data_IF_819656883491
#
_entry.id   IF_819656883491
#
_cell.length_a   1.000
_cell.length_b   1.000
_cell.length_c   1.000
_cell.angle_alpha   90.00
_cell.angle_beta   90.00
_cell.angle_gamma   90.00
#
_symmetry.space_group_name_H-M   'P 1'
#
loop_
_entity.id
_entity.type
_entity.pdbx_description
1 polymer ?
#
# COMPACT_ATOMS: atom_id res chain seq x y z
N UNK A 1 -33.82 -29.98 68.34
CA UNK A 1 -33.92 -27.95 68.09
C UNK A 1 -32.70 -28.18 67.87
N UNK A 2 -31.77 -27.55 68.52
CA UNK A 2 -30.39 -27.20 68.23
C UNK A 2 -29.44 -27.64 67.21
N UNK A 3 -29.79 -28.92 66.76
CA UNK A 3 -29.53 -28.85 65.20
C UNK A 3 -29.72 -28.26 64.50
N UNK A 4 -31.04 -27.79 64.19
CA UNK A 4 -32.21 -26.98 63.03
C UNK A 4 -31.19 -25.74 63.45
N UNK A 5 -31.47 -24.99 64.76
CA UNK A 5 -30.60 -23.66 64.96
C UNK A 5 -29.34 -23.54 64.48
N UNK A 6 -28.85 -24.31 65.11
CA UNK A 6 -27.18 -24.37 63.95
C UNK A 6 -27.20 -24.95 62.01
N UNK A 7 -28.31 -25.47 61.42
CA UNK A 7 -28.46 -25.62 60.17
C UNK A 7 -29.05 -23.91 59.73
N UNK A 8 -30.26 -23.07 60.31
CA UNK A 8 -30.72 -21.70 60.38
C UNK A 8 -28.99 -20.84 60.15
N UNK A 9 -28.09 -21.00 61.38
CA UNK A 9 -26.94 -20.15 61.79
C UNK A 9 -26.10 -20.34 60.10
N UNK A 10 -25.87 -21.34 59.90
CA UNK A 10 -25.09 -21.93 58.94
C UNK A 10 -25.31 -21.56 57.03
N UNK A 11 -26.95 -21.13 57.39
CA UNK A 11 -27.48 -20.83 56.01
C UNK A 11 -27.62 -19.13 56.03
N UNK A 12 -28.04 -18.55 57.43
CA UNK A 12 -27.60 -17.39 57.18
C UNK A 12 -25.98 -16.67 56.98
N UNK A 13 -24.87 -17.55 57.56
CA UNK A 13 -23.90 -17.17 57.13
C UNK A 13 -23.41 -17.53 55.55
N UNK A 14 -24.36 -18.46 55.13
CA UNK A 14 -23.91 -19.32 53.40
C UNK A 14 -24.74 -17.40 52.65
N UNK A 15 -25.86 -17.04 53.45
CA UNK A 15 -25.88 -16.22 52.66
C UNK A 15 -25.58 -14.57 52.72
N UNK A 16 -24.02 -14.46 53.90
CA UNK A 16 -23.70 -13.49 53.63
C UNK A 16 -22.26 -13.50 52.93
N UNK A 17 -22.04 -14.85 52.24
CA UNK A 17 -20.94 -15.28 51.47
C UNK A 17 -20.84 -14.73 49.86
N UNK A 18 -19.77 -14.22 50.11
CA UNK A 18 -19.25 -13.67 48.98
C UNK A 18 -18.88 -14.47 47.11
N UNK A 19 -18.82 -15.79 47.81
CA UNK A 19 -18.83 -16.84 46.48
C UNK A 19 -20.40 -17.57 46.51
N UNK A 20 -20.94 -16.62 45.68
CA UNK A 20 -21.96 -17.29 45.55
C UNK A 20 -22.31 -19.20 45.06
N UNK A 21 -21.14 -19.41 44.30
CA UNK A 21 -21.64 -21.16 43.49
C UNK A 21 -21.36 -21.81 44.82
N UNK A 22 -20.58 -21.62 45.74
CA UNK A 22 -19.53 -22.10 46.89
C UNK A 22 -21.14 -22.07 47.76
N UNK A 23 -21.75 -20.85 48.28
CA UNK A 23 -22.63 -21.19 49.17
C UNK A 23 -23.99 -22.16 48.96
N UNK A 24 -24.37 -21.78 47.21
CA UNK A 24 -25.73 -22.52 46.65
C UNK A 24 -25.08 -24.18 46.84
N UNK A 25 -23.72 -24.53 46.83
CA UNK A 25 -23.72 -25.53 46.74
C UNK A 25 -23.42 -26.55 48.30
N UNK A 26 -22.62 -26.02 49.26
CA UNK A 26 -23.20 -26.02 50.68
C UNK A 26 -24.67 -26.04 50.99
N UNK A 27 -25.39 -25.05 50.56
CA UNK A 27 -26.74 -24.45 50.37
C UNK A 27 -27.35 -26.23 50.54
N UNK A 28 -27.15 -26.95 49.37
CA UNK A 28 -27.66 -28.41 48.76
C UNK A 28 -27.51 -29.42 50.10
N UNK A 29 -26.26 -29.13 49.94
CA UNK A 29 -25.91 -30.12 51.42
C UNK A 29 -27.05 -29.68 52.92
N UNK A 30 -26.76 -28.81 53.09
CA UNK A 30 -27.42 -28.41 54.61
C UNK A 30 -28.64 -28.56 54.02
N UNK A 31 -29.66 -28.67 53.04
CA UNK A 31 -30.80 -29.10 52.91
C UNK A 31 -30.66 -30.81 52.92
N UNK A 32 -30.15 -31.65 52.49
CA UNK A 32 -30.02 -32.66 52.75
C UNK A 32 -30.21 -33.36 54.55
N UNK A 33 -28.90 -32.98 54.54
CA UNK A 33 -28.91 -32.52 56.71
C UNK A 33 -30.41 -32.23 57.18
N UNK A 34 -30.62 -31.32 56.70
CA UNK A 34 -31.98 -30.88 57.20
C UNK A 34 -32.77 -31.78 57.10
N UNK A 35 -33.29 -32.76 56.16
CA UNK A 35 -34.08 -33.63 55.79
C UNK A 35 -34.14 -34.99 56.76
N UNK A 36 -32.39 -35.43 56.93
CA UNK A 36 -32.11 -36.62 57.48
C UNK A 36 -32.22 -36.47 59.43
N UNK A 37 -32.42 -35.04 59.60
CA UNK A 37 -32.73 -35.18 61.04
C UNK A 37 -34.90 -34.40 61.24
N UNK A 38 -34.62 -35.54 62.22
CA UNK A 38 -36.16 -35.47 62.47
C UNK A 38 -37.18 -34.25 62.55
N UNK A 39 -38.34 -34.10 63.00
CA UNK A 39 -39.14 -33.06 63.24
C UNK A 39 -38.84 -32.40 64.59
N UNK A 40 -39.25 -30.73 64.75
CA UNK A 40 -38.94 -30.12 65.80
C UNK A 40 -40.14 -30.42 66.29
N UNK A 41 -40.53 -29.90 67.88
CA UNK A 41 -41.30 -29.55 68.53
C UNK A 41 -42.11 -28.49 67.82
N UNK A 42 -43.82 -28.93 67.91
CA UNK A 42 -44.98 -27.95 67.30
C UNK A 42 -44.49 -26.29 67.21
N UNK A 43 -44.46 -26.20 68.39
CA UNK A 43 -44.13 -24.47 68.94
C UNK A 43 -42.84 -23.54 68.10
N UNK A 44 -41.76 -24.97 67.82
CA UNK A 44 -40.58 -23.68 67.51
C UNK A 44 -40.57 -24.31 65.82
N UNK A 45 -41.41 -25.47 65.29
CA UNK A 45 -41.43 -25.82 63.78
C UNK A 45 -41.65 -24.30 62.36
N UNK A 46 -42.62 -23.52 62.80
CA UNK A 46 -42.57 -22.32 62.20
C UNK A 46 -41.70 -21.46 62.36
N UNK A 47 -41.04 -21.09 62.91
CA UNK A 47 -40.16 -20.18 63.42
C UNK A 47 -38.86 -20.45 62.47
N UNK A 48 -38.71 -21.88 63.02
CA UNK A 48 -36.81 -22.49 62.35
C UNK A 48 -37.22 -22.55 61.16
N UNK A 49 -38.87 -23.04 60.35
CA UNK A 49 -38.70 -23.18 59.01
C UNK A 49 -38.56 -21.74 58.50
N UNK A 50 -39.53 -21.10 59.41
CA UNK A 50 -39.33 -19.95 58.39
C UNK A 50 -37.70 -18.84 58.16
N UNK A 51 -37.22 -19.14 59.38
CA UNK A 51 -35.60 -18.46 59.25
C UNK A 51 -34.64 -19.24 57.99
N UNK A 52 -34.81 -20.28 58.33
CA UNK A 52 -34.08 -21.36 57.25
C UNK A 52 -34.53 -21.35 56.06
N UNK A 53 -35.58 -21.20 55.58
CA UNK A 53 -36.38 -20.85 54.02
C UNK A 53 -36.13 -18.85 53.87
N UNK A 54 -36.05 -18.53 54.85
CA UNK A 54 -35.63 -16.95 54.35
C UNK A 54 -34.25 -16.57 54.10
N UNK A 55 -33.22 -17.53 54.48
CA UNK A 55 -31.57 -17.86 54.13
C UNK A 55 -31.46 -18.08 53.31
N UNK A 56 -32.20 -19.37 53.25
CA UNK A 56 -32.59 -20.14 51.49
C UNK A 56 -32.60 -19.20 50.17
N UNK A 57 -33.89 -18.90 50.69
CA UNK A 57 -34.16 -17.53 49.53
C UNK A 57 -33.23 -16.43 49.02
N UNK A 58 -32.58 -16.10 49.58
CA UNK A 58 -31.71 -14.67 49.87
C UNK A 58 -30.63 -16.28 48.91
N UNK A 59 -29.69 -17.18 49.47
CA UNK A 59 -28.62 -17.84 48.55
C UNK A 59 -29.09 -17.94 46.95
N UNK A 60 -30.29 -18.32 47.25
CA UNK A 60 -31.65 -18.70 45.67
C UNK A 60 -31.29 -17.59 44.61
N UNK A 61 -31.95 -16.29 45.06
CA UNK A 61 -31.84 -15.32 44.32
C UNK A 61 -30.49 -14.33 44.15
N UNK A 62 -29.75 -14.51 45.26
CA UNK A 62 -28.30 -14.40 44.63
C UNK A 62 -27.58 -15.19 43.55
N UNK A 63 -28.04 -16.47 43.36
CA UNK A 63 -27.53 -17.31 42.97
C UNK A 63 -28.48 -17.30 41.18
N UNK A 64 -29.40 -16.92 41.21
CA UNK A 64 -29.98 -16.45 39.85
C UNK A 64 -29.84 -15.55 39.23
N UNK A 65 -29.20 -14.17 40.26
CA UNK A 65 -28.78 -13.06 39.51
C UNK A 65 -27.07 -12.90 39.10
N UNK A 66 -26.78 -13.92 39.76
CA UNK A 66 -25.36 -14.39 38.84
C UNK A 66 -24.91 -14.72 37.97
N UNK A 67 -25.54 -16.07 37.61
CA UNK A 67 -26.03 -16.46 36.37
C UNK A 67 -26.48 -15.89 35.46
N UNK A 68 -27.74 -15.29 35.60
CA UNK A 68 -28.50 -13.94 34.82
C UNK A 68 -27.21 -13.11 34.71
N UNK A 69 -26.66 -12.59 35.52
CA UNK A 69 -25.67 -11.40 35.06
C UNK A 69 -24.35 -12.12 33.77
N UNK A 70 -24.15 -13.44 34.32
CA UNK A 70 -23.24 -14.02 33.63
C UNK A 70 -23.90 -14.15 32.05
N UNK A 71 -25.06 -14.75 32.17
CA UNK A 71 -25.20 -14.90 30.46
C UNK A 71 -25.47 -13.91 29.90
N UNK A 72 -25.78 -12.39 30.58
CA UNK A 72 -25.64 -11.31 29.75
C UNK A 72 -24.58 -10.65 29.25
N UNK A 73 -23.56 -10.97 30.32
CA UNK A 73 -22.34 -10.58 30.07
C UNK A 73 -21.49 -11.68 28.58
N UNK A 74 -22.15 -12.98 29.00
CA UNK A 74 -21.33 -13.82 27.85
C UNK A 74 -22.25 -13.06 26.25
N UNK A 75 -23.70 -12.87 26.45
CA UNK A 75 -24.19 -12.44 25.16
C UNK A 75 -23.70 -11.10 25.10
N UNK A 76 -23.45 -10.32 25.76
CA UNK A 76 -22.69 -9.15 25.18
C UNK A 76 -21.43 -9.37 24.56
N UNK A 77 -20.73 -10.52 25.42
CA UNK A 77 -19.41 -10.10 24.50
C UNK A 77 -19.55 -11.14 23.66
N UNK A 78 -20.23 -11.96 23.00
CA UNK A 78 -20.47 -12.64 21.79
C UNK A 78 -20.97 -11.56 20.97
N UNK A 79 -21.74 -10.46 21.09
CA UNK A 79 -22.19 -9.68 20.14
C UNK A 79 -21.17 -8.84 20.12
N UNK A 80 -19.98 -8.15 20.87
CA UNK A 80 -18.89 -7.45 20.28
C UNK A 80 -17.70 -8.15 19.49
N UNK A 81 -17.77 -9.29 20.10
CA UNK A 81 -17.17 -10.34 18.67
C UNK A 81 -17.85 -10.72 17.24
N UNK A 82 -18.89 -10.56 17.59
CA UNK A 82 -19.52 -10.56 16.27
C UNK A 82 -19.30 -9.50 15.34
N UNK A 83 -19.68 -8.36 16.12
CA UNK A 83 -18.92 -7.15 15.26
C UNK A 83 -17.45 -6.83 14.78
N UNK A 84 -16.98 -7.62 15.56
CA UNK A 84 -14.74 -7.33 15.03
C UNK A 84 -15.50 -9.31 14.19
N UNK A 85 -15.89 -9.75 13.86
CA UNK A 85 -15.98 -10.76 12.93
C UNK A 85 -15.66 -10.24 11.51
N UNK A 86 -17.51 -9.23 11.71
CA UNK A 86 -18.16 -8.57 10.34
C UNK A 86 -16.67 -7.38 10.07
N UNK A 87 -16.16 -6.74 11.00
CA UNK A 87 -15.00 -6.14 10.81
C UNK A 87 -13.97 -6.53 9.42
N UNK A 88 -13.74 -7.19 10.14
CA UNK A 88 -12.78 -8.44 9.38
C UNK A 88 -13.06 -9.10 8.51
N UNK A 89 -14.46 -9.49 7.92
CA UNK A 89 -14.59 -9.59 6.93
C UNK A 89 -15.33 -8.93 5.79
N UNK A 90 -14.99 -7.99 6.38
CA UNK A 90 -15.57 -6.48 5.33
C UNK A 90 -14.14 -6.61 4.76
N UNK A 91 -12.79 -5.86 6.01
CA UNK A 91 -11.50 -5.87 5.68
C UNK A 91 -11.51 -6.94 4.34
N UNK A 92 -11.38 -8.03 4.87
CA UNK A 92 -10.87 -9.10 4.08
C UNK A 92 -11.65 -8.81 2.40
N UNK A 93 -12.93 -8.60 2.53
CA UNK A 93 -13.65 -8.85 1.12
C UNK A 93 -13.19 -7.54 0.32
N UNK A 94 -12.58 -6.52 1.09
CA UNK A 94 -11.91 -5.25 -0.16
C UNK A 94 -11.07 -5.63 -1.20
N UNK A 95 -10.85 -4.49 -2.39
CA UNK A 95 -10.06 -4.91 -3.55
C UNK A 95 -8.95 -4.50 -2.92
N UNK A 96 -7.92 -4.77 -3.28
CA UNK A 96 -6.55 -4.62 -3.16
C UNK A 96 -5.21 -4.76 -4.17
N UNK A 97 -5.06 -3.17 -4.47
CA UNK A 97 -4.42 -3.11 -5.52
C UNK A 97 -2.88 -2.75 -5.20
N UNK A 98 -2.64 -2.83 -4.00
CA UNK A 98 -0.88 -2.39 -3.94
C UNK A 98 -0.14 -2.54 -2.88
N UNK A 99 0.76 -2.82 -2.45
CA UNK A 99 1.64 -3.06 -0.81
C UNK A 99 1.33 -2.22 -0.04
N UNK A 100 1.25 -1.17 -0.38
CA UNK A 100 0.68 0.01 0.87
C UNK A 100 -0.06 -0.23 1.54
N UNK A 101 -1.47 -0.46 0.45
CA UNK A 101 -2.93 -1.05 0.98
C UNK A 101 -2.92 -2.33 1.86
N UNK A 102 -2.01 -3.32 1.43
CA UNK A 102 -2.17 -4.93 2.05
C UNK A 102 -1.16 -3.89 3.44
N UNK A 103 -0.45 -3.14 3.46
CA UNK A 103 -0.03 -2.84 4.65
C UNK A 103 -1.07 -2.45 5.91
N UNK A 104 -1.81 -1.24 5.49
CA UNK A 104 -2.61 -0.47 6.08
C UNK A 104 -3.71 -1.42 7.03
N UNK A 105 -4.35 -2.16 5.68
CA UNK A 105 -5.09 -3.45 6.42
C UNK A 105 -5.00 -4.37 7.30
N UNK A 106 -3.41 -4.88 6.77
CA UNK A 106 -2.81 -5.69 7.77
C UNK A 106 -3.06 -4.94 9.81
N UNK A 107 -2.59 -3.48 9.09
CA UNK A 107 -2.12 -2.79 10.66
C UNK A 107 -4.11 -2.99 11.21
N UNK A 108 -4.96 -2.50 10.40
CA UNK A 108 -6.33 -2.38 10.73
C UNK A 108 -6.99 -3.87 11.16
N UNK A 109 -6.32 -5.03 10.42
CA UNK A 109 -7.00 -6.12 11.70
C UNK A 109 -6.11 -6.33 12.34
N UNK A 110 -4.57 -6.23 12.87
CA UNK A 110 -4.00 -6.04 14.17
C UNK A 110 -4.25 -5.27 15.58
N UNK A 111 -5.29 -4.50 15.09
CA UNK A 111 -6.05 -3.63 15.93
C UNK A 111 -7.58 -4.45 16.25
N UNK A 112 -8.16 -4.99 15.80
CA UNK A 112 -9.07 -5.48 15.46
C UNK A 112 -8.81 -6.70 16.46
N UNK A 113 -7.65 -7.46 16.38
CA UNK A 113 -6.75 -8.71 16.71
C UNK A 113 -6.75 -8.30 18.48
N UNK A 114 -6.27 -7.07 18.84
CA UNK A 114 -5.85 -6.81 20.13
C UNK A 114 -7.35 -6.56 20.85
N UNK A 115 -8.16 -5.53 20.03
CA UNK A 115 -9.46 -6.02 20.45
C UNK A 115 -10.67 -7.12 21.03
N UNK A 116 -10.27 -7.76 20.18
CA UNK A 116 -10.50 -9.36 20.29
C UNK A 116 -10.25 -10.18 22.00
N UNK A 117 -8.64 -9.71 22.12
CA UNK A 117 -8.02 -10.31 23.01
C UNK A 117 -8.36 -9.51 24.41
N UNK A 118 -9.10 -8.27 24.53
CA UNK A 118 -9.46 -7.98 25.57
C UNK A 118 -11.00 -7.84 25.74
N UNK A 119 -11.93 -8.47 25.07
CA UNK A 119 -13.35 -9.26 25.00
C UNK A 119 -13.07 -10.85 25.98
N UNK A 120 -13.78 -10.61 26.86
CA UNK A 120 -13.96 -12.25 27.82
C UNK A 120 -14.71 -13.24 26.64
N UNK A 121 -15.00 -14.04 27.75
CA UNK A 121 -15.53 -15.75 26.72
C UNK A 121 -17.17 -15.46 26.83
N UNK A 122 -17.78 -15.77 25.02
CA UNK A 122 -18.78 -16.36 25.20
C UNK A 122 -19.60 -17.36 25.79
N UNK A 123 -20.53 -17.51 25.59
CA UNK A 123 -20.92 -19.12 26.15
C UNK A 123 -20.06 -20.38 25.54
N UNK A 124 -19.86 -21.11 26.60
CA UNK A 124 -19.34 -22.66 25.59
C UNK A 124 -19.44 -22.75 24.61
N UNK A 125 -20.64 -23.10 24.19
CA UNK A 125 -21.36 -23.49 22.96
C UNK A 125 -20.98 -22.29 21.82
N UNK A 126 -21.39 -20.90 21.72
CA UNK A 126 -20.78 -20.36 21.08
C UNK A 126 -19.31 -19.52 20.77
N UNK A 127 -18.63 -19.64 22.00
CA UNK A 127 -17.26 -19.22 22.06
C UNK A 127 -16.08 -19.91 20.84
N UNK A 128 -16.48 -21.51 20.51
CA UNK A 128 -15.57 -21.70 19.54
C UNK A 128 -15.93 -21.52 18.21
N UNK A 129 -17.63 -21.34 18.09
CA UNK A 129 -18.05 -20.92 16.73
C UNK A 129 -17.35 -19.63 16.64
N UNK A 130 -17.49 -18.84 17.25
CA UNK A 130 -17.15 -16.94 17.13
C UNK A 130 -15.79 -17.24 16.61
N UNK A 131 -14.49 -17.64 17.41
CA UNK A 131 -13.23 -17.96 17.25
C UNK A 131 -12.97 -18.22 15.96
N UNK A 132 -13.88 -19.30 15.42
CA UNK A 132 -13.70 -20.03 13.89
C UNK A 132 -13.80 -19.21 12.58
N UNK A 133 -14.92 -18.41 13.58
CA UNK A 133 -15.36 -17.84 12.13
C UNK A 133 -14.36 -16.33 12.04
N UNK A 134 -13.86 -15.76 13.22
CA UNK A 134 -12.84 -14.91 13.66
C UNK A 134 -11.40 -15.14 12.84
N UNK A 135 -11.38 -16.56 13.37
CA UNK A 135 -9.81 -17.19 12.71
C UNK A 135 -9.64 -17.37 10.99
N UNK A 136 -10.96 -17.78 10.23
CA UNK A 136 -11.50 -17.67 8.83
C UNK A 136 -11.30 -16.54 8.20
N UNK A 137 -11.90 -15.57 8.98
CA UNK A 137 -12.06 -14.59 8.22
C UNK A 137 -9.97 -13.76 8.06
N UNK A 138 -9.49 -14.02 9.60
CA UNK A 138 -8.21 -13.47 9.38
C UNK A 138 -7.36 -14.16 8.57
N UNK A 139 -7.58 -15.62 7.96
CA UNK A 139 -6.78 -16.56 7.26
C UNK A 139 -7.12 -16.42 5.56
N UNK A 140 -8.24 -15.90 5.45
CA UNK A 140 -8.68 -15.56 4.33
C UNK A 140 -7.91 -14.03 3.82
N UNK A 141 -7.66 -13.29 4.49
CA UNK A 141 -6.73 -11.78 3.95
C UNK A 141 -5.60 -12.14 4.51
N UNK A 142 -4.92 -12.71 5.53
CA UNK A 142 -3.49 -13.37 4.79
C UNK A 142 -3.06 -14.55 3.76
N UNK A 143 -4.22 -15.32 3.43
CA UNK A 143 -4.25 -16.09 2.38
C UNK A 143 -3.71 -15.38 1.25
N UNK A 144 -5.00 -14.38 0.81
CA UNK A 144 -4.73 -13.48 -0.24
C UNK A 144 -4.04 -12.65 -0.92
N UNK A 145 -3.10 -12.11 0.81
CA UNK A 145 -1.86 -11.41 1.09
C UNK A 145 -0.92 -12.24 0.83
N UNK A 146 -0.51 -13.15 1.14
CA UNK A 146 0.51 -14.14 0.71
C UNK A 146 0.33 -14.35 -0.82
N UNK A 147 -0.77 -14.82 -1.14
CA UNK A 147 -0.76 -14.88 -2.76
C UNK A 147 -0.32 -13.65 -3.51
N UNK A 148 -1.23 -12.66 -3.48
CA UNK A 148 -0.88 -11.22 -4.07
C UNK A 148 1.13 -11.20 -4.20
N UNK A 149 1.66 -11.22 -2.69
CA UNK A 149 3.26 -10.98 -2.93
C UNK A 149 4.27 -12.04 -3.27
N UNK A 150 2.89 -13.16 -3.38
CA UNK A 150 4.04 -14.94 -4.29
C UNK A 150 4.11 -14.24 -5.89
N UNK A 151 2.46 -13.92 -6.13
CA UNK A 151 2.63 -13.41 -7.81
C UNK A 151 3.35 -12.40 -8.12
N UNK A 152 3.39 -10.99 -7.50
CA UNK A 152 4.63 -9.82 -7.10
C UNK A 152 6.06 -10.56 -7.23
N UNK A 153 5.99 -11.07 -6.39
CA UNK A 153 7.85 -11.49 -6.86
C UNK A 153 7.60 -12.46 -7.91
N UNK A 154 6.94 -13.32 -7.95
CA UNK A 154 7.11 -14.19 -9.56
C UNK A 154 7.04 -13.00 -10.44
N UNK A 155 6.44 -12.47 -10.86
CA UNK A 155 5.84 -11.42 -11.86
C UNK A 155 7.51 -10.33 -12.18
N UNK A 156 8.39 -10.05 -10.84
CA UNK A 156 9.64 -9.47 -10.65
C UNK A 156 10.64 -10.32 -11.05
N UNK A 157 10.11 -11.46 -10.89
CA UNK A 157 11.41 -12.63 -11.53
C UNK A 157 11.30 -13.14 -12.77
N UNK A 158 10.10 -12.97 -13.50
CA UNK A 158 9.86 -12.74 -14.99
C UNK A 158 10.74 -11.86 -15.67
N UNK A 159 10.49 -10.78 -14.98
CA UNK A 159 10.72 -9.14 -15.79
C UNK A 159 12.26 -8.84 -15.28
N UNK A 160 12.91 -9.83 -14.31
CA UNK A 160 14.54 -9.74 -14.43
C UNK A 160 14.88 -10.78 -15.49
N UNK A 161 14.54 -12.10 -16.00
CA UNK A 161 14.87 -12.73 -16.81
C UNK A 161 14.63 -12.21 -18.45
N UNK A 162 13.56 -11.13 -18.45
CA UNK A 162 13.20 -10.39 -19.54
C UNK A 162 13.97 -9.69 -20.29
N UNK A 163 14.42 -8.73 -19.15
CA UNK A 163 15.73 -7.87 -18.41
C UNK A 163 17.03 -8.43 -18.91
N UNK A 164 17.49 -10.02 -18.31
CA UNK A 164 18.41 -10.34 -18.69
C UNK A 164 19.06 -10.54 -20.14
N UNK A 165 18.08 -11.33 -20.94
CA UNK A 165 17.43 -11.46 -22.02
C UNK A 165 18.14 -10.41 -22.98
N UNK A 166 17.27 -8.98 -23.28
CA UNK A 166 17.49 -7.94 -23.20
C UNK A 166 19.03 -7.18 -23.36
N UNK A 167 19.65 -7.67 -22.26
CA UNK A 167 21.15 -7.31 -22.38
C UNK A 167 21.47 -7.91 -23.09
N UNK A 168 21.55 -9.13 -22.80
CA UNK A 168 22.67 -10.61 -23.16
C UNK A 168 22.57 -10.08 -25.36
N UNK A 169 21.51 -10.04 -25.92
CA UNK A 169 21.05 -9.20 -27.19
C UNK A 169 21.21 -8.31 -26.93
N UNK A 170 21.84 -7.35 -26.34
CA UNK A 170 22.32 -5.76 -26.78
C UNK A 170 23.68 -6.20 -26.74
N UNK A 171 24.58 -6.82 -26.13
CA UNK A 171 25.96 -7.16 -26.45
C UNK A 171 26.52 -8.59 -27.47
N UNK A 172 25.19 -9.04 -27.80
CA UNK A 172 25.34 -9.43 -29.03
C UNK A 172 25.44 -8.51 -30.28
N UNK A 173 24.79 -7.58 -30.42
CA UNK A 173 24.74 -6.70 -31.22
C UNK A 173 25.50 -5.68 -31.36
N UNK A 174 26.59 -5.22 -29.94
CA UNK A 174 27.03 -4.03 -29.86
C UNK A 174 28.34 -3.78 -30.13
N UNK A 175 28.97 -5.20 -31.61
CA UNK A 175 29.68 -5.71 -32.59
C UNK A 175 29.79 -5.39 -34.16
N UNK A 176 28.00 -5.29 -33.86
CA UNK A 176 27.79 -5.54 -35.26
C UNK A 176 28.07 -4.23 -36.01
N UNK A 177 28.03 -4.91 -37.79
CA UNK A 177 28.85 -3.50 -38.18
C UNK A 177 27.77 -3.02 -39.17
N UNK A 178 26.79 -4.11 -39.19
CA UNK A 178 25.35 -3.19 -40.42
C UNK A 178 24.78 -2.34 -39.16
N UNK A 179 25.19 -1.40 -39.08
CA UNK A 179 24.98 -0.36 -38.64
C UNK A 179 23.23 0.57 -38.72
N UNK A 180 22.52 0.12 -40.22
CA UNK A 180 21.17 0.39 -39.84
C UNK A 180 20.36 -0.77 -39.40
N UNK A 181 20.30 -1.98 -39.66
CA UNK A 181 19.71 -2.44 -39.48
C UNK A 181 20.06 -2.97 -37.83
N UNK A 182 20.73 -3.14 -37.10
CA UNK A 182 21.13 -3.34 -35.59
C UNK A 182 20.90 -1.89 -35.18
N UNK A 183 20.68 -0.52 -35.73
CA UNK A 183 19.96 0.74 -35.05
C UNK A 183 18.67 0.57 -34.74
N UNK A 184 17.91 -0.01 -36.00
CA UNK A 184 16.65 -0.28 -35.40
C UNK A 184 16.30 -1.51 -34.63
N UNK A 185 17.59 -2.70 -34.41
CA UNK A 185 17.33 -3.85 -33.31
C UNK A 185 17.41 -2.72 -32.26
N UNK A 186 18.14 -1.96 -31.28
CA UNK A 186 18.59 -1.36 -30.51
C UNK A 186 17.41 -0.13 -30.17
N UNK A 187 16.89 0.16 -30.89
CA UNK A 187 15.44 1.18 -30.90
C UNK A 187 14.44 0.40 -30.33
N UNK A 188 14.44 -1.12 -31.06
CA UNK A 188 13.69 -2.29 -30.43
C UNK A 188 13.55 -2.79 -28.91
N UNK A 189 14.57 -2.76 -28.77
CA UNK A 189 15.01 -3.15 -27.52
C UNK A 189 15.31 -2.09 -26.72
N UNK A 190 15.02 -1.06 -26.78
CA UNK A 190 15.10 0.10 -25.50
C UNK A 190 13.70 0.40 -25.63
N UNK A 191 12.90 -0.06 -26.35
CA UNK A 191 11.70 -0.03 -26.69
C UNK A 191 10.73 -1.39 -25.65
N UNK A 192 11.26 -2.45 -25.63
CA UNK A 192 11.07 -3.57 -25.07
C UNK A 192 11.64 -3.74 -23.44
N UNK A 193 12.61 -3.07 -23.05
CA UNK A 193 12.67 -2.51 -22.06
C UNK A 193 12.07 -1.81 -20.79
N UNK A 194 11.68 -0.39 -21.36
CA UNK A 194 10.53 0.73 -21.26
C UNK A 194 9.25 -0.36 -20.84
N UNK A 195 8.93 -1.56 -21.59
CA UNK A 195 7.57 -2.00 -21.63
C UNK A 195 8.04 -3.13 -20.75
N UNK A 196 9.08 -3.45 -20.06
CA UNK A 196 8.94 -4.75 -18.98
C UNK A 196 8.95 -3.97 -17.63
N UNK A 197 7.98 -4.20 -16.80
CA UNK A 197 8.13 -4.31 -15.30
C UNK A 197 8.93 -4.12 -14.12
N UNK A 198 8.51 -4.01 -13.06
CA UNK A 198 9.79 -3.52 -12.00
C UNK A 198 10.56 -4.84 -11.88
N UNK A 199 11.60 -5.06 -12.02
CA UNK A 199 12.64 -6.06 -11.30
C UNK A 199 13.06 -5.71 -10.05
N UNK A 200 13.73 -7.01 -9.13
CA UNK A 200 14.32 -6.77 -7.91
C UNK A 200 15.23 -5.99 -7.52
N UNK A 201 14.89 -5.00 -6.79
CA UNK A 201 15.40 -3.53 -6.46
C UNK A 201 17.06 -3.84 -6.57
N UNK A 202 17.69 -4.64 -5.74
CA UNK A 202 19.62 -5.38 -5.63
C UNK A 202 20.33 -5.59 -7.23
N UNK A 203 19.16 -5.84 -8.50
CA UNK A 203 19.24 -6.15 -9.51
C UNK A 203 18.97 -5.13 -10.70
N UNK A 204 18.48 -4.15 -10.43
CA UNK A 204 17.69 -2.99 -11.17
C UNK A 204 18.78 -2.16 -11.65
N UNK A 205 19.43 -1.66 -10.84
CA UNK A 205 20.81 -0.50 -10.96
C UNK A 205 22.02 -1.37 -12.29
N UNK A 206 22.26 -2.58 -11.86
CA UNK A 206 23.10 -3.72 -11.95
C UNK A 206 23.05 -3.69 -13.83
N UNK A 207 21.47 -3.94 -14.16
CA UNK A 207 21.14 -4.83 -15.33
C UNK A 207 21.13 -3.10 -16.63
N UNK A 208 20.49 -2.14 -16.07
CA UNK A 208 20.19 -0.94 -16.76
C UNK A 208 21.83 -0.67 -16.63
N UNK A 209 22.74 -0.61 -16.17
CA UNK A 209 24.59 0.24 -16.66
C UNK A 209 24.92 -1.26 -17.74
N UNK A 210 24.33 -2.52 -17.34
CA UNK A 210 25.04 -3.43 -18.52
C UNK A 210 24.25 -3.30 -19.80
N UNK A 211 22.94 -3.12 -19.99
CA UNK A 211 22.10 -2.65 -20.70
C UNK A 211 22.91 -1.58 -21.60
N UNK A 212 22.55 -0.29 -20.83
CA UNK A 212 23.33 0.73 -21.04
C UNK A 212 24.25 1.24 -22.04
N UNK A 213 25.82 0.33 -21.58
CA UNK A 213 26.80 0.30 -21.45
C UNK A 213 26.72 -0.74 -23.12
N UNK A 214 26.24 -1.76 -23.49
CA UNK A 214 26.21 -2.53 -24.66
C UNK A 214 25.60 -1.17 -25.83
N UNK A 215 24.56 -0.57 -25.17
CA UNK A 215 24.12 0.51 -26.33
C UNK A 215 25.27 1.32 -26.51
N UNK A 216 25.57 1.96 -25.90
CA UNK A 216 26.78 3.32 -25.85
C UNK A 216 28.19 2.68 -26.67
N UNK A 217 28.19 1.67 -26.47
CA UNK A 217 29.50 0.96 -27.09
C UNK A 217 28.62 1.28 -28.98
N UNK A 218 28.07 0.67 -28.97
CA UNK A 218 27.20 -0.01 -30.72
C UNK A 218 26.63 2.00 -31.11
N UNK A 219 26.08 2.60 -30.26
CA UNK A 219 26.03 3.81 -31.29
C UNK A 219 27.43 5.08 -30.89
N UNK A 220 28.32 4.72 -29.95
CA UNK A 220 29.41 5.30 -30.66
C UNK A 220 30.78 4.92 -31.44
N UNK A 221 30.49 3.71 -31.83
CA UNK A 221 31.20 2.75 -33.03
C UNK A 221 30.36 3.14 -34.14
N UNK A 222 29.04 3.32 -34.23
CA UNK A 222 28.57 3.33 -35.60
C UNK A 222 28.64 4.75 -35.53
N UNK A 223 28.65 5.81 -34.87
CA UNK A 223 29.02 7.02 -34.59
C UNK A 223 30.53 7.59 -35.55
N UNK A 224 31.59 6.52 -35.02
CA UNK A 224 33.23 6.81 -35.46
C UNK A 224 32.91 6.37 -37.16
N UNK A 225 31.83 5.62 -37.50
CA UNK A 225 32.29 4.64 -39.07
C UNK A 225 30.70 5.27 -39.96
N UNK A 226 30.83 6.49 -39.06
CA UNK A 226 28.90 6.41 -40.20
C UNK A 226 30.08 7.87 -41.04
N UNK A 227 29.84 7.56 -42.53
CA UNK A 227 30.15 8.37 -43.43
C UNK A 227 30.17 9.56 -43.42
N UNK A 228 30.98 10.46 -44.67
CA UNK A 228 30.65 11.94 -44.45
C UNK A 228 29.48 12.69 -44.49
N UNK A 229 28.10 12.09 -45.28
CA UNK A 229 27.03 12.18 -45.55
C UNK A 229 25.91 12.61 -44.67
N UNK A 230 26.69 11.58 -43.30
CA UNK A 230 26.39 11.63 -41.44
C UNK A 230 27.05 11.81 -40.93
N UNK A 231 27.74 13.34 -41.19
CA UNK A 231 29.07 14.03 -40.38
C UNK A 231 28.58 14.30 -38.75
N UNK A 232 28.15 13.52 -38.01
CA UNK A 232 27.33 13.52 -36.76
C UNK A 232 28.56 14.62 -35.92
N UNK A 233 30.30 14.12 -35.73
CA UNK A 233 30.89 15.23 -35.41
C UNK A 233 31.43 16.62 -35.74
N UNK A 234 30.94 16.75 -37.65
CA UNK A 234 30.68 17.92 -37.90
C UNK A 234 29.59 18.67 -37.52
N UNK A 235 28.57 18.36 -37.33
CA UNK A 235 27.27 18.58 -37.04
C UNK A 235 27.33 19.10 -35.67
N UNK A 236 28.14 18.36 -34.91
CA UNK A 236 28.41 18.14 -33.71
C UNK A 236 29.22 19.65 -33.05
N UNK A 237 30.42 19.97 -33.98
CA UNK A 237 31.33 20.85 -34.18
C UNK A 237 30.19 22.38 -34.79
N UNK A 238 29.52 22.06 -35.68
CA UNK A 238 29.00 23.18 -36.36
C UNK A 238 27.52 23.58 -35.22
N UNK A 239 27.12 22.68 -34.72
CA UNK A 239 26.64 22.96 -33.05
C UNK A 239 26.63 23.74 -32.43
N UNK A 240 28.29 23.24 -32.15
CA UNK A 240 28.70 24.13 -30.83
C UNK A 240 29.45 25.43 -31.20
N UNK A 241 30.00 25.45 -32.13
CA UNK A 241 30.45 27.01 -33.07
C UNK A 241 29.08 28.08 -32.84
N UNK A 242 27.78 27.29 -33.67
CA UNK A 242 26.35 28.31 -33.41
C UNK A 242 25.99 28.63 -32.15
N UNK A 243 26.15 27.82 -31.22
CA UNK A 243 26.06 27.93 -29.25
C UNK A 243 26.72 29.41 -29.13
N UNK A 244 28.14 28.98 -29.85
CA UNK A 244 29.04 30.34 -29.29
C UNK A 244 28.61 31.41 -30.05
N UNK A 245 28.60 31.34 -31.15
CA UNK A 245 28.17 32.92 -32.09
C UNK A 245 26.93 33.60 -31.62
N UNK A 246 25.64 32.67 -30.78
CA UNK A 246 24.87 33.37 -30.06
C UNK A 246 25.38 33.78 -28.46
N UNK A 247 25.99 33.27 -28.15
CA UNK A 247 26.51 33.58 -26.81
C UNK A 247 27.60 34.57 -26.58
N UNK A 248 28.09 35.06 -28.49
CA UNK A 248 28.60 36.21 -28.61
C UNK A 248 27.98 37.36 -28.80
N UNK A 249 26.52 37.40 -29.31
CA UNK A 249 25.65 38.11 -30.22
C UNK A 249 25.47 39.37 -28.86
N UNK A 250 25.53 40.41 -29.58
CA UNK A 250 25.24 41.35 -28.68
C UNK A 250 23.70 41.98 -29.16
N UNK A 251 22.85 42.07 -28.17
CA UNK A 251 21.57 42.09 -28.36
C UNK A 251 21.40 43.75 -28.02
N UNK A 252 20.78 44.50 -29.53
CA UNK A 252 20.38 45.71 -29.64
C UNK A 252 19.03 46.37 -29.23
N UNK A 253 18.13 45.64 -28.59
CA UNK A 253 16.93 45.98 -28.35
C UNK A 253 15.86 46.80 -29.66
N UNK A 254 16.13 45.57 -30.60
CA UNK A 254 15.26 46.37 -31.85
C UNK A 254 14.86 45.48 -32.64
N UNK A 255 14.50 45.36 -33.81
CA UNK A 255 13.70 44.09 -34.27
C UNK A 255 14.61 43.69 -35.00
N UNK A 256 15.74 44.00 -35.81
CA UNK A 256 17.26 43.12 -36.09
C UNK A 256 17.02 41.76 -35.03
N UNK A 257 17.29 41.93 -33.61
CA UNK A 257 17.27 40.95 -33.01
C UNK A 257 16.38 39.46 -32.90
N UNK A 258 15.26 40.11 -33.40
CA UNK A 258 13.76 38.64 -33.70
C UNK A 258 14.15 38.26 -34.89
N UNK A 259 15.01 39.37 -36.26
CA UNK A 259 15.49 38.50 -37.38
C UNK A 259 16.53 37.65 -37.11
N UNK A 260 17.64 37.50 -36.19
CA UNK A 260 19.14 37.02 -35.67
C UNK A 260 17.87 35.73 -35.09
N UNK A 261 17.41 35.76 -33.80
CA UNK A 261 16.77 35.03 -33.16
C UNK A 261 16.41 33.59 -34.18
N UNK A 262 15.36 34.40 -35.57
CA UNK A 262 14.82 33.57 -36.28
C UNK A 262 15.98 32.54 -37.40
N UNK A 263 16.85 33.54 -37.85
CA UNK A 263 17.97 33.46 -38.48
C UNK A 263 18.68 31.48 -37.66
N UNK A 264 19.20 32.10 -36.44
CA UNK A 264 19.92 31.22 -35.48
C UNK A 264 18.86 29.92 -35.24
N UNK A 265 17.72 29.90 -35.32
CA UNK A 265 16.53 28.71 -35.20
C UNK A 265 16.57 28.17 -36.29
N UNK A 266 17.07 28.83 -37.51
CA UNK A 266 16.68 28.29 -39.31
C UNK A 266 18.25 27.08 -39.17
N UNK A 267 19.08 28.07 -39.08
CA UNK A 267 20.33 27.29 -38.69
C UNK A 267 20.59 26.04 -38.27
N UNK A 268 19.81 26.06 -36.89
CA UNK A 268 19.99 25.27 -35.90
C UNK A 268 19.72 23.73 -36.65
N UNK A 269 18.10 23.94 -37.31
CA UNK A 269 17.21 23.21 -38.05
C UNK A 269 18.11 22.42 -39.04
N UNK A 270 19.06 23.25 -39.81
CA UNK A 270 19.13 23.05 -40.98
C UNK A 270 20.83 21.97 -40.42
N UNK A 271 21.33 22.23 -39.36
CA UNK A 271 22.89 21.20 -38.75
C UNK A 271 22.00 20.25 -38.32
N UNK A 272 22.19 18.87 -39.31
CA UNK A 272 22.37 17.68 -39.02
C UNK A 272 21.83 16.94 -37.46
N UNK A 273 22.18 15.77 -37.34
CA UNK A 273 22.00 14.86 -36.25
C UNK A 273 23.34 14.55 -35.58
N UNK A 274 23.66 15.29 -34.54
CA UNK A 274 24.95 15.08 -33.71
C UNK A 274 24.96 13.41 -33.05
N UNK A 275 26.21 13.23 -32.55
CA UNK A 275 26.47 12.01 -31.43
C UNK A 275 25.40 11.70 -30.68
N UNK A 276 24.65 10.46 -30.21
CA UNK A 276 23.69 10.34 -29.26
C UNK A 276 24.38 10.70 -27.82
N UNK A 277 25.09 10.67 -27.33
CA UNK A 277 25.91 10.73 -26.17
C UNK A 277 25.77 12.73 -25.72
N UNK A 278 25.87 13.23 -26.61
CA UNK A 278 25.82 14.71 -27.00
C UNK A 278 24.96 15.53 -27.12
N UNK A 279 23.76 14.90 -27.38
CA UNK A 279 22.40 15.65 -28.24
C UNK A 279 21.90 15.85 -26.97
N UNK A 280 21.39 15.68 -25.75
CA UNK A 280 21.11 16.29 -24.88
C UNK A 280 21.69 17.74 -24.11
N UNK A 281 23.30 17.61 -24.19
CA UNK A 281 24.20 18.50 -23.84
C UNK A 281 23.64 19.51 -24.48
N UNK A 282 23.73 19.20 -25.91
CA UNK A 282 24.11 20.39 -26.93
C UNK A 282 22.89 21.07 -27.06
N UNK A 283 21.88 20.05 -27.04
CA UNK A 283 20.25 21.03 -27.04
C UNK A 283 19.96 21.72 -25.79
N UNK A 284 20.10 21.70 -24.57
CA UNK A 284 20.27 21.99 -23.75
C UNK A 284 21.39 23.53 -23.60
N UNK A 285 22.20 23.02 -24.11
CA UNK A 285 23.55 24.28 -24.05
C UNK A 285 22.60 25.17 -24.75
N UNK A 286 22.03 24.88 -26.74
CA UNK A 286 21.57 25.82 -27.17
C UNK A 286 20.57 26.77 -26.69
N UNK A 287 19.50 26.19 -26.02
CA UNK A 287 18.32 26.87 -24.90
C UNK A 287 18.52 27.70 -24.53
N UNK A 288 19.35 27.02 -23.28
CA UNK A 288 20.32 27.84 -22.60
C UNK A 288 20.62 28.86 -22.94
N UNK A 289 21.40 29.25 -23.85
CA UNK A 289 21.90 30.24 -24.59
C UNK A 289 20.55 31.22 -25.77
N UNK A 290 20.07 30.97 -26.07
CA UNK A 290 18.86 31.50 -26.63
C UNK A 290 18.17 32.26 -25.62
N UNK A 291 17.99 31.56 -24.50
CA UNK A 291 16.69 31.97 -23.70
C UNK A 291 17.79 33.12 -22.69
N UNK A 292 18.70 33.08 -22.51
CA UNK A 292 19.63 33.87 -22.01
C UNK A 292 19.83 35.19 -23.23
N UNK A 293 19.99 35.29 -24.35
CA UNK A 293 20.18 36.19 -25.33
C UNK A 293 18.97 37.15 -25.54
N UNK A 294 17.75 36.22 -25.60
CA UNK A 294 16.67 36.47 -26.45
C UNK A 294 15.51 36.20 -25.48
N UNK A 295 15.30 36.50 -24.02
CA UNK A 295 14.54 36.59 -22.94
C UNK A 295 13.37 36.39 -23.36
N UNK A 296 12.18 35.89 -23.47
CA UNK A 296 11.09 36.09 -23.62
C UNK A 296 10.48 36.58 -22.29
N UNK A 297 10.03 38.16 -23.07
CA UNK A 297 9.44 38.79 -21.94
C UNK A 297 8.48 38.85 -22.27
N UNK A 298 7.79 38.07 -20.57
CA UNK A 298 6.43 38.26 -20.07
C UNK A 298 5.42 39.29 -20.97
N UNK A 299 6.12 40.33 -21.23
CA UNK A 299 5.31 41.80 -21.05
C UNK A 299 4.51 42.06 -22.19
N UNK A 300 4.84 41.10 -23.43
CA UNK A 300 4.88 41.22 -25.09
C UNK A 300 3.78 40.51 -25.29
N UNK A 301 3.35 39.47 -24.48
CA UNK A 301 2.16 38.58 -25.02
C UNK A 301 0.65 38.76 -24.70
N UNK A 302 0.56 40.18 -24.92
CA UNK A 302 -0.58 40.65 -24.47
C UNK A 302 -1.65 41.19 -25.85
N UNK A 303 -2.01 40.38 -26.67
CA UNK A 303 -2.74 40.21 -27.36
C UNK A 303 -2.89 39.27 -28.70
N UNK A 304 -3.06 38.19 -27.35
CA UNK A 304 -3.93 37.07 -28.34
C UNK A 304 -5.21 36.89 -27.45
N UNK A 305 -6.35 36.81 -28.44
CA UNK A 305 -7.46 36.67 -28.67
C UNK A 305 -7.58 35.18 -27.42
N UNK A 306 -8.54 35.54 -26.32
CA UNK A 306 -8.97 35.00 -25.46
C UNK A 306 -9.14 33.42 -25.79
N UNK A 307 -8.33 32.65 -25.40
CA UNK A 307 -8.08 30.93 -25.98
C UNK A 307 -9.51 30.65 -25.99
N UNK A 308 -9.88 29.72 -27.25
CA UNK A 308 -11.50 28.99 -26.72
C UNK A 308 -11.08 28.33 -25.21
N UNK A 309 -12.77 28.02 -24.87
CA UNK A 309 -12.54 26.95 -23.92
C UNK A 309 -12.14 25.86 -24.42
N UNK A 310 -12.19 25.46 -25.25
CA UNK A 310 -11.54 24.12 -26.04
C UNK A 310 -10.24 23.79 -25.98
N UNK A 311 -9.49 25.25 -26.55
CA UNK A 311 -7.84 25.18 -26.32
C UNK A 311 -7.30 24.90 -25.01
N UNK A 312 -8.16 25.94 -24.20
CA UNK A 312 -7.67 26.06 -22.88
C UNK A 312 -7.88 24.03 -22.13
N UNK A 313 -8.78 23.32 -22.53
CA UNK A 313 -9.34 21.88 -22.14
C UNK A 313 -7.97 21.08 -22.77
N UNK A 314 -7.58 21.26 -23.84
CA UNK A 314 -6.52 20.42 -24.67
C UNK A 314 -5.22 21.23 -23.68
N UNK A 315 -4.63 22.03 -23.55
CA UNK A 315 -3.78 22.41 -22.94
C UNK A 315 -3.85 21.88 -21.20
N UNK A 316 -5.00 21.74 -20.52
CA UNK A 316 -4.95 21.31 -19.65
C UNK A 316 -5.02 19.68 -19.62
N UNK A 317 -5.79 18.98 -20.62
CA UNK A 317 -5.23 17.58 -20.81
C UNK A 317 -3.85 16.99 -21.32
N UNK A 318 -3.04 17.28 -21.78
CA UNK A 318 -1.83 17.80 -22.03
C UNK A 318 -1.03 17.46 -21.26
N UNK A 319 -1.27 18.23 -20.06
CA UNK A 319 -0.53 18.64 -18.58
C UNK A 319 -0.66 17.64 -18.00
N UNK A 320 -2.06 17.06 -17.92
CA UNK A 320 -2.51 16.06 -16.94
C UNK A 320 -1.89 14.70 -17.83
N UNK A 321 -1.56 14.26 -18.61
CA UNK A 321 -1.23 13.44 -19.55
C UNK A 321 0.28 13.18 -19.63
N UNK A 322 1.11 14.44 -19.53
CA UNK A 322 2.54 14.95 -18.84
C UNK A 322 2.64 14.70 -17.28
N UNK A 323 1.80 15.19 -16.88
CA UNK A 323 1.83 14.86 -15.23
C UNK A 323 1.67 12.99 -15.31
N UNK A 324 0.99 12.50 -15.30
CA UNK A 324 0.43 10.89 -15.04
C UNK A 324 1.82 10.51 -15.79
N UNK A 325 2.55 10.60 -16.89
CA UNK A 325 3.99 9.92 -17.15
C UNK A 325 5.08 10.52 -16.45
N UNK A 326 4.95 11.52 -15.86
CA UNK A 326 5.56 11.60 -14.70
C UNK A 326 5.45 10.99 -13.08
N UNK A 327 4.26 10.68 -13.06
CA UNK A 327 4.01 9.86 -12.00
C UNK A 327 3.94 8.71 -12.00
N UNK A 328 3.35 7.98 -12.87
CA UNK A 328 4.41 6.72 -13.37
C UNK A 328 5.88 6.17 -13.41
N UNK A 329 6.24 7.63 -13.97
CA UNK A 329 8.01 6.79 -14.17
C UNK A 329 8.02 7.05 -12.34
N UNK A 330 7.52 8.18 -11.64
CA UNK A 330 8.31 8.17 -10.56
C UNK A 330 7.61 6.95 -9.32
N UNK A 331 6.28 6.21 -9.89
CA UNK A 331 6.01 4.82 -9.04
C UNK A 331 7.24 4.23 -9.33
N UNK A 332 7.92 3.79 -10.59
CA UNK A 332 9.00 2.92 -10.88
C UNK A 332 9.85 3.24 -10.19
N UNK A 333 10.05 4.48 -9.44
CA UNK A 333 11.28 4.11 -8.60
C UNK A 333 10.93 4.51 -6.99
N UNK A 334 10.18 3.78 -6.17
CA UNK A 334 9.63 3.21 -5.34
C UNK A 334 9.05 2.02 -5.47
#
# INVERSE_FOLDING_TARGET
>A
LEAKEQFCQVAEQLAENSNVVEAFRELQKLHEQWKEYGPVAKEYREQIWDRFKAATAVINKKYQAFFEGLKEQQAENLAKKTVLCEKVEEIAAREVLSSNQWNAYSKEIEEVQKEWKMIGFASKKDNQKIYDRFRAACDNFYGRKREFYTEYKDSMNANLERKIALCEEAEALKTSTDWKKTTDQFIALQKQWKEIGAVPRKKSDMLWKRFRAACDEFFAERDKNSKPENDFYGNLKAKQALIAEIKAYEVKGDASDVEAMQEFQKRWQEIGVVPFKEKDNVAKAYKDAIQEKFPRNPRRSNVRAPKSEMELLIIKYNQLEQDVVTYENNIGFF
#
